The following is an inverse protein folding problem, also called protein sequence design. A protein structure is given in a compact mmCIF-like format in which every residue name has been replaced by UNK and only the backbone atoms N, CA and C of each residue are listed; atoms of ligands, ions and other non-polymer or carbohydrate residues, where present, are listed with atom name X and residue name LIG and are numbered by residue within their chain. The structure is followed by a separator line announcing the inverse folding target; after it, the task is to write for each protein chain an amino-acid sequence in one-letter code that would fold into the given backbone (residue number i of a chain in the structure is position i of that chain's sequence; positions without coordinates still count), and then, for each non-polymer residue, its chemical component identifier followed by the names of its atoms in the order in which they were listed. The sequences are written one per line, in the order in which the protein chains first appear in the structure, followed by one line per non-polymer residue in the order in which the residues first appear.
data_IF_894236435194
#
_entry.id   IF_894236435194
#
_cell.length_a   1.000
_cell.length_b   1.000
_cell.length_c   1.000
_cell.angle_alpha   90.00
_cell.angle_beta   90.00
_cell.angle_gamma   90.00
#
_symmetry.space_group_name_H-M   'P 1'
#
loop_
_entity.id
_entity.type
_entity.pdbx_description
1 polymer ?
#
# COMPACT_ATOMS: atom_id res chain seq x y z
N UNK A 1 4.65 -5.87 -23.76
CA UNK A 1 6.52 -5.17 -23.36
C UNK A 1 6.77 -4.21 -23.28
N UNK A 2 5.14 -2.72 -23.81
CA UNK A 2 6.02 -1.65 -24.39
C UNK A 2 5.85 -0.92 -22.66
N UNK A 3 4.62 -1.68 -21.72
CA UNK A 3 4.46 -0.61 -20.60
C UNK A 3 5.49 -0.98 -19.65
N UNK A 4 6.36 -1.78 -19.53
CA UNK A 4 7.35 -1.62 -18.34
C UNK A 4 8.77 -0.48 -18.63
N UNK A 5 8.84 -0.12 -19.91
CA UNK A 5 9.90 0.67 -20.41
C UNK A 5 9.48 1.80 -19.97
N UNK A 6 8.72 2.19 -20.09
CA UNK A 6 8.09 4.15 -19.87
C UNK A 6 8.76 4.00 -18.06
N UNK A 7 8.31 3.09 -17.40
CA UNK A 7 8.34 3.43 -15.93
C UNK A 7 10.59 3.54 -15.64
N UNK A 8 10.74 3.31 -16.32
CA UNK A 8 12.43 2.85 -16.00
C UNK A 8 13.30 4.41 -16.71
N UNK A 9 13.17 4.72 -17.43
CA UNK A 9 13.57 5.71 -18.33
C UNK A 9 13.54 7.40 -17.46
N UNK A 10 13.42 7.72 -16.79
CA UNK A 10 12.54 8.98 -16.31
C UNK A 10 12.71 9.55 -15.04
N UNK A 11 14.17 9.60 -14.72
CA UNK A 11 15.07 10.43 -13.37
C UNK A 11 14.23 11.16 -13.17
N UNK A 12 13.34 12.07 -12.75
CA UNK A 12 12.18 12.89 -12.36
C UNK A 12 11.14 12.26 -11.97
N UNK A 13 10.91 12.78 -9.97
CA UNK A 13 9.61 12.03 -8.88
C UNK A 13 8.25 11.60 -9.39
N UNK A 14 8.13 11.56 -10.63
CA UNK A 14 6.74 11.30 -11.24
C UNK A 14 6.26 10.52 -10.77
N UNK A 15 7.15 8.94 -10.66
CA UNK A 15 6.97 7.13 -10.23
C UNK A 15 6.56 6.47 -9.06
N UNK A 16 5.39 7.27 -8.47
CA UNK A 16 4.77 6.52 -7.02
C UNK A 16 3.73 5.94 -7.36
N UNK A 17 2.77 6.50 -8.23
CA UNK A 17 1.15 5.99 -8.13
C UNK A 17 0.95 6.23 -10.10
N UNK A 18 1.66 7.06 -10.73
CA UNK A 18 1.14 7.05 -12.31
C UNK A 18 1.20 5.65 -13.66
N UNK A 19 2.27 5.20 -13.14
CA UNK A 19 2.59 3.60 -13.49
C UNK A 19 1.30 2.56 -13.06
N UNK A 20 0.72 2.03 -14.25
CA UNK A 20 -0.41 1.17 -13.96
C UNK A 20 -0.21 0.06 -13.18
N UNK A 21 1.43 -0.32 -12.85
CA UNK A 21 1.01 -1.48 -12.26
C UNK A 21 1.38 -0.76 -10.69
N UNK A 22 1.84 0.36 -9.93
CA UNK A 22 1.94 1.48 -8.76
C UNK A 22 0.03 1.41 -8.68
N UNK A 23 -0.64 1.85 -9.95
CA UNK A 23 -2.14 2.47 -9.12
C UNK A 23 -2.46 0.79 -9.28
N UNK A 24 -2.49 -0.55 -9.68
CA UNK A 24 -2.65 -1.89 -9.32
C UNK A 24 -2.81 -2.18 -8.05
N UNK A 25 -1.23 -1.73 -7.26
CA UNK A 25 -0.40 -2.09 -6.06
C UNK A 25 -1.84 -1.31 -5.13
N UNK A 26 -1.93 -0.34 -5.25
CA UNK A 26 -2.83 1.38 -4.88
C UNK A 26 -4.28 1.24 -4.22
N UNK A 27 -4.92 0.69 -5.69
CA UNK A 27 -5.77 0.24 -5.02
C UNK A 27 -7.01 -1.36 -4.61
N UNK A 28 -6.18 -1.94 -4.91
CA UNK A 28 -6.00 -3.12 -4.20
C UNK A 28 -6.12 -3.04 -2.42
N UNK A 29 -4.86 -2.41 -2.20
CA UNK A 29 -3.98 -1.62 -0.98
C UNK A 29 -5.60 -1.07 -0.19
N UNK A 30 -5.84 0.17 -0.86
CA UNK A 30 -7.06 0.89 -0.33
C UNK A 30 -8.59 0.11 -0.20
N UNK A 31 -8.91 -0.33 -1.05
CA UNK A 31 -10.11 -1.11 -0.54
C UNK A 31 -9.57 -2.49 0.33
N UNK A 32 -8.67 -3.38 0.51
CA UNK A 32 -8.40 -3.88 1.95
C UNK A 32 -8.31 -3.09 2.90
N UNK A 33 -7.42 -1.84 3.05
CA UNK A 33 -7.87 -1.01 4.07
C UNK A 33 -9.16 -0.80 4.29
N UNK A 34 -10.41 -0.53 3.50
CA UNK A 34 -11.58 0.06 4.39
C UNK A 34 -11.74 1.28 4.56
N UNK A 35 -11.05 1.80 4.15
CA UNK A 35 -10.49 3.49 3.95
C UNK A 35 -12.03 4.29 3.68
N UNK A 36 -12.90 4.13 2.76
CA UNK A 36 -13.89 4.93 2.39
C UNK A 36 -13.38 6.08 0.92
N UNK A 37 -12.03 5.64 1.14
CA UNK A 37 -11.43 6.20 -0.33
C UNK A 37 -11.30 5.59 -1.19
N UNK A 38 -11.31 6.18 -2.33
CA UNK A 38 -10.70 6.29 -3.68
C UNK A 38 -9.75 5.77 -4.07
N UNK A 39 -8.65 5.43 -4.41
CA UNK A 39 -7.56 5.10 -5.60
C UNK A 39 -7.60 6.20 -6.20
N UNK A 40 -7.15 6.89 -5.93
CA UNK A 40 -6.34 8.33 -6.98
C UNK A 40 -4.96 7.93 -7.73
N UNK A 41 -4.84 8.40 -9.26
CA UNK A 41 -3.67 7.88 -9.91
C UNK A 41 -2.72 9.14 -8.99
N UNK A 42 -3.48 10.37 -8.65
CA UNK A 42 -2.25 11.46 -8.01
C UNK A 42 -1.75 11.51 -6.82
N UNK A 43 -0.90 12.03 -6.52
CA UNK A 43 0.00 11.68 -5.26
C UNK A 43 -0.86 12.72 -4.19
N UNK A 44 -0.83 13.99 -4.94
CA UNK A 44 -1.72 15.15 -3.89
C UNK A 44 -2.71 14.73 -3.75
N UNK A 45 -3.65 14.51 -4.66
CA UNK A 45 -4.75 13.90 -4.39
C UNK A 45 -5.19 13.05 -3.38
N UNK A 46 -4.41 11.73 -3.14
CA UNK A 46 -4.15 10.35 -2.20
C UNK A 46 -3.28 10.79 -1.14
N UNK A 47 -2.49 12.52 -0.80
CA UNK A 47 -2.12 12.22 0.48
C UNK A 47 -3.00 13.63 1.14
N UNK A 48 -3.97 14.15 0.45
CA UNK A 48 -4.90 15.28 0.81
C UNK A 48 -6.26 14.11 1.30
N UNK A 49 -6.58 12.93 0.42
CA UNK A 49 -7.20 12.49 1.20
C UNK A 49 -6.90 11.15 2.29
N UNK A 50 -6.07 11.56 2.87
CA UNK A 50 -5.00 10.50 3.53
C UNK A 50 -5.28 11.71 5.11
N UNK A 51 -4.85 12.88 4.50
CA UNK A 51 -4.74 14.09 6.05
C UNK A 51 -6.20 14.53 6.00
N UNK A 52 -7.29 14.10 5.38
CA UNK A 52 -8.77 14.69 5.51
C UNK A 52 -9.23 13.53 6.26
N UNK A 53 -8.79 12.71 6.26
CA UNK A 53 -9.52 11.13 7.20
C UNK A 53 -9.27 11.46 8.27
N UNK A 54 -10.64 11.74 9.18
CA UNK A 54 -11.37 11.85 10.24
C UNK A 54 -12.38 10.83 11.13
N UNK A 55 -11.69 10.46 11.98
CA UNK A 55 -13.05 9.69 12.51
C UNK A 55 -12.49 8.21 13.22
N UNK A 56 -12.90 7.15 13.23
CA UNK A 56 -12.43 5.87 13.89
C UNK A 56 -10.75 5.56 13.79
N UNK A 57 -10.47 5.99 15.17
CA UNK A 57 -8.80 6.15 15.32
C UNK A 57 -8.50 4.33 14.71
N UNK A 58 -8.89 3.35 14.73
CA UNK A 58 -8.52 2.06 14.58
C UNK A 58 -8.42 1.99 12.91
N UNK A 59 -9.48 2.63 12.32
CA UNK A 59 -9.40 2.37 10.93
C UNK A 59 -8.71 3.68 10.00
N UNK A 60 -8.30 4.81 10.76
CA UNK A 60 -6.85 5.62 10.59
C UNK A 60 -5.97 5.15 10.47
N UNK A 61 -5.19 4.19 12.11
CA UNK A 61 -4.01 3.59 11.93
C UNK A 61 -3.84 2.58 10.57
N UNK A 62 -5.42 1.88 10.41
CA UNK A 62 -4.91 0.56 9.71
C UNK A 62 -4.41 1.53 7.82
N UNK A 63 -5.14 2.36 8.22
CA UNK A 63 -4.97 2.78 6.26
C UNK A 63 -3.32 3.38 6.34
N UNK A 64 -3.13 4.02 7.63
CA UNK A 64 -1.84 4.83 7.56
C UNK A 64 -0.47 3.63 7.05
N UNK A 65 -1.24 2.45 8.13
CA UNK A 65 0.00 1.07 7.92
C UNK A 65 0.22 0.47 6.51
N UNK A 66 -1.55 0.82 5.65
CA UNK A 66 -1.34 -0.26 4.41
C UNK A 66 -0.44 0.68 3.59
N UNK A 67 -0.90 1.76 3.80
CA UNK A 67 -0.55 3.12 2.76
C UNK A 67 1.32 3.38 2.87
N UNK A 68 1.56 3.67 4.10
CA UNK A 68 3.09 3.46 4.56
C UNK A 68 3.46 2.06 3.73
N UNK A 69 3.45 0.82 3.88
CA UNK A 69 3.62 -0.19 3.34
C UNK A 69 4.02 -0.30 1.90
N UNK A 70 2.69 0.13 1.76
CA UNK A 70 2.56 0.27 0.14
C UNK A 70 3.50 1.07 -0.78
N UNK A 71 3.62 2.33 -0.58
CA UNK A 71 4.63 2.97 -0.97
C UNK A 71 6.04 2.67 -0.41
N UNK A 72 6.20 2.77 0.40
CA UNK A 72 7.83 1.67 0.48
C UNK A 72 8.40 0.70 -0.55
N UNK A 73 6.82 -0.68 -0.11
CA UNK A 73 6.80 -1.34 -1.39
C UNK A 73 7.30 -1.10 -2.75
N UNK A 74 6.44 -0.34 -3.07
CA UNK A 74 6.30 0.23 -4.70
C UNK A 74 8.10 0.79 -4.57
N UNK A 75 8.63 1.59 -3.87
CA UNK A 75 10.17 2.37 -3.77
C UNK A 75 10.75 1.65 -3.57
N UNK A 76 10.67 0.33 -2.65
CA UNK A 76 12.22 -0.81 -2.36
C UNK A 76 12.06 -1.53 -3.87
N UNK A 77 10.80 -1.91 -4.65
CA UNK A 77 10.65 -2.75 -6.03
C UNK A 77 11.07 -1.67 -6.87
N UNK A 78 10.78 -0.43 -6.98
CA UNK A 78 11.45 0.47 -8.25
C UNK A 78 13.44 0.17 -8.17
N UNK A 79 13.60 0.55 -6.55
CA UNK A 79 15.35 0.67 -6.54
C UNK A 79 15.98 -1.36 -6.76
N UNK A 80 14.38 -2.38 -6.54
CA UNK A 80 15.31 -3.42 -7.31
C UNK A 80 15.74 -3.50 -8.32
N UNK A 81 14.55 -2.93 -9.25
CA UNK A 81 14.54 -3.17 -11.30
C UNK A 81 15.68 -2.26 -11.34
N UNK A 82 16.15 -1.31 -10.66
CA UNK A 82 17.19 -0.63 -11.15
C UNK A 82 18.67 -0.96 -10.66
N UNK A 83 18.78 -1.66 -9.77
CA UNK A 83 20.06 -1.93 -9.14
C UNK A 83 20.07 -3.48 -9.17
N UNK A 84 18.87 -3.98 -9.32
CA UNK A 84 19.19 -5.56 -9.84
C UNK A 84 18.47 -6.36 -10.71
N UNK A 85 17.88 -5.36 -11.58
CA UNK A 85 16.85 -5.96 -12.52
C UNK A 85 15.95 -7.09 -12.24
N UNK A 86 15.65 -6.87 -11.22
CA UNK A 86 14.57 -8.05 -10.42
C UNK A 86 12.99 -7.53 -11.20
N UNK A 87 12.20 -8.30 -11.53
CA UNK A 87 10.74 -7.70 -11.68
C UNK A 87 9.80 -8.42 -11.33
N UNK A 88 9.01 -8.28 -9.79
CA UNK A 88 7.85 -9.14 -9.72
C UNK A 88 6.86 -8.51 -9.95
N UNK A 89 5.85 -9.69 -10.20
CA UNK A 89 4.43 -9.31 -10.38
C UNK A 89 3.76 -8.54 -9.65
N UNK A 90 2.43 -7.89 -9.87
CA UNK A 90 1.96 -6.92 -9.29
C UNK A 90 1.14 -7.92 -7.53
N UNK A 91 0.69 -9.12 -8.30
CA UNK A 91 0.15 -10.38 -7.31
C UNK A 91 1.45 -10.56 -6.27
N UNK A 92 2.42 -11.16 -6.73
CA UNK A 92 3.68 -11.04 -5.66
C UNK A 92 3.66 -10.28 -4.68
N UNK A 93 3.92 -8.87 -5.46
CA UNK A 93 3.51 -7.59 -3.96
C UNK A 93 2.49 -7.80 -3.22
N UNK A 94 1.41 -7.39 -4.00
CA UNK A 94 0.14 -7.66 -3.20
C UNK A 94 0.02 -8.58 -2.09
N UNK A 95 0.24 -10.04 -2.31
CA UNK A 95 0.57 -11.00 -1.32
C UNK A 95 1.44 -10.72 -0.27
N UNK A 96 2.77 -10.58 -0.54
CA UNK A 96 3.73 -9.92 0.30
C UNK A 96 2.90 -9.00 1.11
N UNK A 97 2.57 -7.52 0.91
CA UNK A 97 2.18 -6.56 1.74
C UNK A 97 0.74 -7.12 2.45
N UNK A 98 -0.21 -8.05 2.08
CA UNK A 98 -0.83 -8.59 2.70
C UNK A 98 -0.45 -8.85 3.78
N UNK A 99 0.53 -10.05 3.89
CA UNK A 99 1.27 -10.83 4.64
C UNK A 99 2.23 -9.75 5.37
N UNK A 100 2.56 -8.54 5.14
CA UNK A 100 3.57 -7.98 6.12
C UNK A 100 2.87 -6.76 6.95
N UNK A 101 1.67 -6.62 6.82
CA UNK A 101 0.47 -5.87 7.12
C UNK A 101 -0.12 -6.36 8.43
N UNK A 102 -0.53 -7.79 8.17
CA UNK A 102 -0.65 -8.60 9.10
C UNK A 102 0.45 -9.01 10.27
N UNK A 103 1.45 -9.02 9.61
CA UNK A 103 2.40 -9.44 10.83
C UNK A 103 2.82 -7.84 11.65
N UNK A 104 2.35 -6.61 11.10
CA UNK A 104 2.83 -5.31 11.26
C UNK A 104 1.09 -5.33 12.37
N UNK A 105 0.01 -5.78 12.25
CA UNK A 105 -0.76 -5.68 13.19
C UNK A 105 -0.54 -6.45 14.57
N UNK A 106 0.00 -7.96 14.37
CA UNK A 106 0.07 -8.75 15.39
C UNK A 106 1.78 -8.28 16.26
N UNK A 107 2.22 -7.66 15.65
CA UNK A 107 3.61 -7.36 16.38
C UNK A 107 3.37 -6.37 17.48
N UNK A 108 2.00 -6.15 18.08
CA UNK A 108 1.64 -5.35 18.74
C UNK A 108 0.66 -6.26 19.57
N UNK A 109 0.32 -7.33 19.40
CA UNK A 109 -0.50 -8.60 20.17
C UNK A 109 -0.02 -8.28 21.88
N UNK A 110 0.83 -8.72 22.01
CA UNK A 110 1.57 -8.46 23.47
C UNK A 110 0.77 -7.13 24.50
N UNK A 111 0.97 -5.90 23.82
CA UNK A 111 0.92 -4.77 24.22
C UNK A 111 -0.98 -4.70 24.32
N UNK A 112 -1.71 -5.08 23.36
CA UNK A 112 -2.42 -4.14 22.72
C UNK A 112 -3.43 -5.57 22.22
N UNK A 113 -4.00 -6.51 23.11
CA UNK A 113 -4.72 -8.01 21.90
C UNK A 113 -5.99 -8.02 21.51
N UNK A 114 -6.97 -6.39 22.36
CA UNK A 114 -7.83 -6.52 22.10
C UNK A 114 -7.78 -5.54 20.79
N UNK A 115 -7.05 -4.58 20.85
CA UNK A 115 -6.89 -3.73 19.27
C UNK A 115 -6.33 -4.46 18.14
N UNK A 116 -5.45 -5.31 18.32
CA UNK A 116 -4.70 -6.46 17.42
C UNK A 116 -5.89 -7.00 17.13
N UNK A 117 -7.08 -7.97 17.96
CA UNK A 117 -7.75 -8.44 17.44
C UNK A 117 -8.98 -7.70 16.37
N UNK A 118 -9.30 -6.82 17.17
CA UNK A 118 -10.16 -5.98 15.82
C UNK A 118 -9.73 -5.53 14.69
N UNK A 119 -8.05 -4.59 14.72
CA UNK A 119 -7.70 -4.63 13.26
C UNK A 119 -7.24 -5.97 12.57
N UNK A 120 -7.47 -6.69 12.75
CA UNK A 120 -6.88 -8.60 12.12
C UNK A 120 -8.53 -8.65 11.63
N UNK A 121 -9.80 -8.42 12.45
CA UNK A 121 -11.07 -8.82 12.27
C UNK A 121 -11.46 -7.74 10.72
N UNK A 122 -10.68 -6.28 11.26
CA UNK A 122 -10.95 -5.57 9.88
C UNK A 122 -10.40 -5.83 8.67
N UNK A 123 -9.13 -6.24 8.94
CA UNK A 123 -8.11 -6.83 7.70
C UNK A 123 -8.81 -7.90 6.97
N UNK A 124 -9.49 -9.06 7.85
CA UNK A 124 -9.79 -10.20 7.17
C UNK A 124 -11.45 -9.90 6.63
N UNK A 125 -12.31 -8.81 7.08
CA UNK A 125 -13.33 -9.00 6.75
C UNK A 125 -13.29 -8.05 4.92
N UNK A 126 -12.31 -8.76 4.37
CA UNK A 126 -11.95 -8.17 2.81
C UNK A 126 -12.57 -9.28 2.31
N UNK A 127 -13.82 -9.50 1.49
CA UNK A 127 -14.31 -10.34 0.30
C UNK A 127 -14.80 -9.33 -0.49
#
# INVERSE_FOLDING_TARGET
METVTYCLFNQQYVILFECSFSYQIWQVMVMAARSGLQARPQWEETVNQLLSLTGNRNRRRLMLLAWQSTIYSIWRERNLRINQHVFRSTDTIITFLDRQIRNQIQSFRESRPRQVSLLMQLWFSTG
#
